data_IF_088052571695
#
_entry.id   IF_088052571695
#
_cell.length_a   1.000
_cell.length_b   1.000
_cell.length_c   1.000
_cell.angle_alpha   90.00
_cell.angle_beta   90.00
_cell.angle_gamma   90.00
#
_symmetry.space_group_name_H-M   'P 1'
#
loop_
_entity.id
_entity.type
_entity.pdbx_description
1 polymer ?
#
# COMPACT_ATOMS: atom_id res chain seq x y z
N UNK A 1 -0.25 28.13 -72.46
CA UNK A 1 -1.62 28.74 -71.79
C UNK A 1 -1.73 27.30 -70.86
N UNK A 2 -2.39 27.98 -69.61
CA UNK A 2 -2.86 27.24 -68.84
C UNK A 2 -4.23 26.19 -69.10
N UNK A 3 -3.50 24.78 -68.69
CA UNK A 3 -4.94 24.00 -68.26
C UNK A 3 -5.38 24.00 -66.67
N UNK A 4 -6.37 24.06 -66.71
CA UNK A 4 -7.09 24.12 -65.25
C UNK A 4 -8.49 23.33 -65.28
N UNK A 5 -7.84 22.08 -64.88
CA UNK A 5 -9.18 21.00 -64.51
C UNK A 5 -10.05 21.76 -63.19
N UNK A 6 -11.08 21.44 -62.99
CA UNK A 6 -12.58 22.06 -61.84
C UNK A 6 -12.66 20.76 -61.54
N UNK A 7 -13.03 20.24 -60.23
CA UNK A 7 -14.15 19.92 -59.56
C UNK A 7 -14.00 19.73 -57.71
N UNK A 8 -15.24 20.56 -57.92
CA UNK A 8 -15.62 21.16 -56.35
C UNK A 8 -16.94 20.85 -56.17
N UNK A 9 -17.11 19.66 -55.27
CA UNK A 9 -18.52 18.76 -54.63
C UNK A 9 -17.99 18.51 -53.17
N UNK A 10 -19.22 19.57 -52.67
CA UNK A 10 -19.70 19.93 -51.13
C UNK A 10 -19.76 18.59 -50.88
N UNK A 11 -19.58 18.31 -49.26
CA UNK A 11 -19.87 17.43 -48.36
C UNK A 11 -20.20 18.54 -47.32
N UNK A 12 -21.37 18.07 -46.38
CA UNK A 12 -21.40 18.74 -45.33
C UNK A 12 -21.12 18.29 -44.03
N UNK A 13 -21.33 19.33 -42.88
CA UNK A 13 -20.50 19.05 -41.59
C UNK A 13 -21.65 18.39 -40.85
N UNK A 14 -21.10 17.13 -40.29
CA UNK A 14 -21.76 16.79 -38.90
C UNK A 14 -20.76 16.22 -38.11
N UNK A 15 -20.66 17.50 -36.80
CA UNK A 15 -19.52 16.81 -35.47
C UNK A 15 -20.67 16.06 -34.93
N UNK A 16 -20.00 14.92 -34.64
CA UNK A 16 -20.25 14.20 -33.43
C UNK A 16 -19.37 13.79 -33.08
N UNK A 17 -19.01 14.59 -32.03
CA UNK A 17 -17.56 14.01 -30.78
C UNK A 17 -18.05 13.21 -29.95
N UNK A 18 -17.04 12.40 -30.79
CA UNK A 18 -17.03 10.61 -29.88
C UNK A 18 -15.72 11.05 -28.96
N UNK A 19 -16.46 10.52 -27.43
CA UNK A 19 -15.46 11.19 -26.38
C UNK A 19 -14.81 9.86 -26.35
N UNK A 20 -13.66 9.73 -26.75
CA UNK A 20 -12.95 8.53 -25.74
C UNK A 20 -12.48 8.64 -24.59
N UNK A 21 -13.16 7.90 -23.61
CA UNK A 21 -12.56 7.95 -22.26
C UNK A 21 -11.39 6.68 -22.36
N UNK A 22 -10.25 7.01 -21.58
CA UNK A 22 -9.07 5.57 -21.15
C UNK A 22 -10.18 4.90 -20.46
N UNK A 23 -10.47 3.29 -21.10
CA UNK A 23 -10.85 2.51 -19.98
C UNK A 23 -9.28 1.77 -20.39
N UNK A 24 -9.37 1.37 -18.75
CA UNK A 24 -7.92 0.43 -18.57
C UNK A 24 -8.45 -0.71 -19.09
N UNK A 25 -7.44 -0.81 -19.90
CA UNK A 25 -7.68 -2.18 -20.86
C UNK A 25 -6.05 -3.08 -20.64
N UNK A 26 -7.03 -4.40 -19.49
CA UNK A 26 -6.57 -5.50 -18.91
C UNK A 26 -6.44 -6.58 -19.91
N UNK A 27 -5.55 -6.51 -20.58
CA UNK A 27 -5.14 -8.19 -21.48
C UNK A 27 -5.11 -8.99 -21.13
N UNK A 28 -5.77 -9.65 -20.86
CA UNK A 28 -5.77 -11.25 -20.44
C UNK A 28 -4.97 -12.04 -20.88
N UNK A 29 -3.77 -12.74 -21.71
CA UNK A 29 -4.19 -13.49 -22.09
C UNK A 29 -4.27 -15.13 -22.27
N UNK A 30 -5.09 -15.97 -22.13
CA UNK A 30 -5.50 -16.72 -21.90
C UNK A 30 -5.05 -18.14 -23.23
N UNK A 31 -3.76 -18.87 -22.33
CA UNK A 31 -2.94 -19.73 -23.10
C UNK A 31 -3.43 -21.52 -22.99
N UNK A 32 -4.47 -22.09 -23.49
CA UNK A 32 -4.73 -23.40 -23.28
C UNK A 32 -3.40 -23.98 -23.48
N UNK A 33 -3.04 -24.83 -22.49
CA UNK A 33 -1.79 -26.53 -23.16
C UNK A 33 -2.21 -27.49 -22.47
N UNK A 34 -2.95 -28.16 -23.08
CA UNK A 34 -3.17 -29.43 -23.47
C UNK A 34 -2.06 -30.80 -22.76
N UNK A 35 -1.53 -31.26 -21.92
CA UNK A 35 -0.37 -31.65 -21.37
C UNK A 35 -0.59 -32.84 -22.23
N UNK A 36 0.67 -33.17 -22.55
CA UNK A 36 1.28 -34.29 -23.53
C UNK A 36 1.85 -34.88 -22.32
N UNK A 37 2.11 -35.98 -22.02
CA UNK A 37 2.95 -36.79 -20.83
C UNK A 37 3.97 -37.40 -21.37
N UNK A 38 5.65 -37.63 -20.66
CA UNK A 38 6.23 -38.50 -21.85
C UNK A 38 7.79 -38.34 -21.09
N UNK A 39 8.22 -38.99 -20.08
CA UNK A 39 9.35 -39.89 -19.47
C UNK A 39 10.59 -38.90 -19.92
N UNK A 40 11.31 -38.44 -18.74
CA UNK A 40 12.95 -39.70 -17.76
C UNK A 40 13.26 -39.27 -16.88
N UNK A 41 13.32 -39.92 -15.60
CA UNK A 41 13.55 -39.52 -14.18
C UNK A 41 14.82 -40.29 -14.68
N UNK A 42 16.03 -39.39 -14.39
CA UNK A 42 17.35 -39.94 -13.73
C UNK A 42 17.52 -39.35 -12.02
N UNK A 43 17.70 -40.63 -11.32
CA UNK A 43 17.87 -40.36 -9.37
C UNK A 43 19.03 -39.78 -9.37
N UNK A 44 18.99 -38.63 -8.31
CA UNK A 44 19.15 -37.87 -7.60
C UNK A 44 18.78 -38.26 -6.44
N UNK A 45 19.88 -39.06 -5.35
CA UNK A 45 20.07 -39.31 -4.23
C UNK A 45 18.55 -38.23 -3.25
N UNK A 46 17.68 -39.20 -2.52
CA UNK A 46 16.42 -38.29 -1.65
C UNK A 46 17.50 -38.19 -0.27
N UNK A 47 17.41 -36.88 0.47
CA UNK A 47 17.68 -36.96 1.65
C UNK A 47 16.02 -36.75 2.10
N UNK A 48 15.77 -38.00 2.89
CA UNK A 48 14.56 -38.08 3.64
C UNK A 48 13.95 -37.33 4.56
N UNK A 49 13.66 -35.77 3.46
CA UNK A 49 12.33 -35.21 4.59
C UNK A 49 11.15 -35.63 4.67
N UNK A 50 11.36 -36.17 5.69
CA UNK A 50 9.74 -36.07 6.63
C UNK A 50 8.80 -35.04 5.99
N UNK A 51 8.16 -34.67 4.61
CA UNK A 51 7.37 -34.11 4.14
C UNK A 51 6.07 -34.86 4.50
N UNK A 52 5.58 -34.50 5.85
CA UNK A 52 4.02 -34.60 6.14
C UNK A 52 3.21 -33.70 4.56
N UNK A 53 2.40 -34.48 3.91
CA UNK A 53 2.00 -34.05 3.06
C UNK A 53 1.00 -33.06 3.56
N UNK A 54 1.08 -32.00 2.98
CA UNK A 54 0.60 -30.49 3.78
C UNK A 54 -0.93 -30.63 3.01
N UNK A 55 -2.31 -30.99 3.61
CA UNK A 55 -3.15 -30.99 3.04
C UNK A 55 -3.83 -29.59 3.19
N UNK A 56 -5.23 -29.28 2.18
CA UNK A 56 -5.26 -28.16 2.49
C UNK A 56 -7.23 -28.22 2.43
N UNK A 57 -7.96 -27.84 3.10
CA UNK A 57 -9.33 -27.85 2.84
C UNK A 57 -9.89 -26.99 2.34
N UNK A 58 -10.46 -26.70 1.38
CA UNK A 58 -11.23 -25.89 0.30
C UNK A 58 -12.33 -25.65 0.95
N UNK A 59 -13.11 -24.60 0.98
CA UNK A 59 -14.52 -24.42 1.44
C UNK A 59 -14.75 -23.44 0.30
N UNK A 60 -16.30 -23.27 -0.38
CA UNK A 60 -17.12 -22.25 -1.56
C UNK A 60 -18.15 -21.70 -0.90
N UNK A 61 -18.06 -20.52 -0.77
CA UNK A 61 -19.34 -19.61 -0.10
C UNK A 61 -19.30 -18.97 -1.28
N UNK A 62 -21.39 -18.78 -1.59
CA UNK A 62 -22.28 -18.35 -2.43
C UNK A 62 -22.54 -17.22 -2.01
N UNK A 63 -21.95 -15.62 -2.26
CA UNK A 63 -22.06 -14.76 -1.74
C UNK A 63 -23.60 -13.65 -2.38
N UNK A 64 -24.02 -14.24 -3.33
CA UNK A 64 -24.78 -13.80 -4.44
C UNK A 64 -24.56 -12.81 -5.23
N UNK A 65 -25.20 -12.49 -6.38
CA UNK A 65 -24.85 -10.96 -6.95
C UNK A 65 -24.92 -10.22 -6.32
N UNK A 66 -23.61 -9.47 -6.90
CA UNK A 66 -23.29 -8.08 -6.71
C UNK A 66 -22.79 -7.29 -7.89
N UNK A 67 -22.82 -5.86 -7.98
CA UNK A 67 -21.82 -5.28 -8.79
C UNK A 67 -20.81 -4.85 -8.24
N UNK A 68 -20.50 -5.11 -7.00
CA UNK A 68 -19.37 -4.56 -6.03
C UNK A 68 -19.33 -5.55 -4.85
N UNK A 69 -18.06 -6.39 -4.57
CA UNK A 69 -17.75 -6.75 -3.28
C UNK A 69 -16.83 -6.84 -2.82
N UNK A 70 -16.13 -6.25 -1.15
CA UNK A 70 -15.16 -6.33 -0.82
C UNK A 70 -14.85 -6.87 0.05
N UNK A 71 -13.88 -7.96 0.38
CA UNK A 71 -14.60 -8.94 1.68
C UNK A 71 -12.62 -8.61 2.41
N UNK A 72 -13.15 -8.65 3.62
CA UNK A 72 -12.32 -8.58 4.87
C UNK A 72 -12.17 -9.79 5.99
N UNK A 73 -11.43 -10.23 6.86
CA UNK A 73 -11.20 -11.03 7.85
C UNK A 73 -10.85 -10.08 9.28
N UNK A 74 -11.80 -10.71 9.88
CA UNK A 74 -11.62 -10.37 11.40
C UNK A 74 -12.11 -11.06 12.24
N UNK A 75 -12.22 -11.12 13.86
CA UNK A 75 -12.97 -11.24 15.01
C UNK A 75 -13.93 -10.65 15.09
N UNK A 76 -14.69 -10.62 14.27
CA UNK A 76 -16.08 -9.39 14.71
C UNK A 76 -16.79 -10.20 15.62
N UNK A 77 -17.06 -11.74 16.12
CA UNK A 77 -18.11 -11.74 16.42
C UNK A 77 -17.61 -12.96 18.00
N UNK A 78 -16.42 -12.75 18.06
CA UNK A 78 -15.33 -13.22 19.09
C UNK A 78 -15.54 -14.39 19.09
N UNK A 79 -15.26 -15.39 18.18
CA UNK A 79 -14.75 -16.69 18.59
C UNK A 79 -13.70 -17.16 17.64
N UNK A 80 -13.32 -18.60 17.88
CA UNK A 80 -11.87 -18.87 17.86
C UNK A 80 -11.36 -18.93 16.21
N UNK A 81 -12.51 -18.76 15.45
CA UNK A 81 -11.62 -18.70 13.89
C UNK A 81 -12.46 -16.59 13.60
N UNK A 82 -11.65 -16.01 12.59
CA UNK A 82 -12.04 -15.19 12.01
C UNK A 82 -13.35 -15.28 11.23
N UNK A 83 -13.98 -14.29 11.23
CA UNK A 83 -14.95 -14.60 10.01
C UNK A 83 -14.86 -13.53 8.93
N UNK A 84 -15.58 -13.80 8.04
CA UNK A 84 -15.43 -12.97 6.86
C UNK A 84 -16.20 -12.03 6.84
N UNK A 85 -16.36 -11.02 6.61
CA UNK A 85 -17.28 -9.29 6.55
C UNK A 85 -16.90 -9.66 5.36
N UNK A 86 -18.40 -9.51 4.05
CA UNK A 86 -18.30 -9.08 2.88
C UNK A 86 -19.55 -8.04 2.43
N UNK A 87 -18.62 -7.04 2.55
CA UNK A 87 -19.03 -5.67 2.44
C UNK A 87 -19.46 -5.80 0.54
N UNK A 88 -20.91 -5.80 0.35
CA UNK A 88 -21.20 -5.68 -1.00
C UNK A 88 -22.46 -4.52 -1.44
N UNK A 89 -22.33 -4.53 -3.29
CA UNK A 89 -23.68 -3.57 -3.44
C UNK A 89 -24.30 -4.14 -4.81
N UNK A 90 -25.79 -4.49 -4.26
CA UNK A 90 -26.27 -4.48 -5.23
C UNK A 90 -26.88 -4.26 -6.62
N UNK A 91 -27.58 -4.83 -6.91
CA UNK A 91 -28.32 -4.08 -8.43
C UNK A 91 -28.88 -2.94 -7.92
N UNK A 92 -29.79 -2.97 -7.15
CA UNK A 92 -30.31 -1.90 -6.96
C UNK A 92 -29.56 -0.72 -5.92
N UNK A 93 -28.10 -0.62 -5.72
CA UNK A 93 -27.43 0.36 -4.83
C UNK A 93 -27.47 0.34 -3.29
N UNK A 94 -28.18 -0.93 -3.33
CA UNK A 94 -28.51 -0.86 -1.70
C UNK A 94 -27.03 -1.69 -1.37
N UNK A 95 -26.57 -1.17 0.02
CA UNK A 95 -24.83 -1.09 0.54
C UNK A 95 -25.28 -2.34 1.90
N UNK A 96 -24.79 -3.73 1.31
CA UNK A 96 -25.23 -4.83 2.28
C UNK A 96 -23.60 -5.18 3.38
N UNK A 97 -24.11 -5.59 4.44
CA UNK A 97 -22.74 -6.28 5.24
C UNK A 97 -23.18 -7.43 5.78
N UNK A 98 -22.72 -8.69 4.94
CA UNK A 98 -22.76 -9.62 5.59
C UNK A 98 -21.40 -10.47 5.99
N UNK A 99 -21.57 -11.42 7.25
CA UNK A 99 -20.68 -11.63 7.99
C UNK A 99 -20.67 -13.49 8.20
N UNK A 100 -19.88 -14.15 7.47
CA UNK A 100 -19.67 -15.45 7.69
C UNK A 100 -19.05 -15.76 8.74
N UNK A 101 -19.56 -16.93 9.51
CA UNK A 101 -18.81 -17.53 10.94
C UNK A 101 -18.13 -19.00 10.41
N UNK A 102 -16.91 -19.47 10.51
CA UNK A 102 -16.71 -20.84 10.48
C UNK A 102 -17.38 -21.85 11.52
N UNK A 103 -18.24 -23.15 11.35
CA UNK A 103 -18.19 -23.94 12.81
C UNK A 103 -17.56 -25.06 12.71
N UNK A 104 -16.02 -25.06 12.42
CA UNK A 104 -14.94 -25.94 12.40
C UNK A 104 -15.54 -27.39 11.18
N UNK A 105 -16.68 -26.64 10.08
CA UNK A 105 -16.60 -27.81 8.92
C UNK A 105 -17.39 -26.97 7.58
N UNK A 106 -18.28 -25.76 7.85
CA UNK A 106 -18.82 -25.11 6.97
C UNK A 106 -18.87 -23.42 7.42
N UNK A 107 -18.84 -22.87 6.12
CA UNK A 107 -19.18 -21.41 6.43
C UNK A 107 -20.48 -21.15 6.69
N UNK A 108 -21.55 -20.42 7.77
CA UNK A 108 -22.46 -19.88 7.61
C UNK A 108 -22.42 -18.30 8.38
N UNK A 109 -23.91 -17.85 6.89
CA UNK A 109 -24.12 -16.47 7.20
C UNK A 109 -24.71 -16.14 8.71
N UNK A 110 -24.24 -15.23 9.75
CA UNK A 110 -24.45 -15.55 10.80
C UNK A 110 -24.94 -13.82 10.57
N UNK A 111 -24.37 -12.68 10.44
CA UNK A 111 -25.03 -11.51 9.96
C UNK A 111 -25.81 -11.33 8.77
N UNK A 112 -26.62 -10.47 8.59
CA UNK A 112 -27.08 -9.83 7.63
C UNK A 112 -27.45 -8.57 7.69
N UNK A 113 -26.87 -7.04 7.59
CA UNK A 113 -27.42 -5.93 7.98
C UNK A 113 -27.22 -4.98 6.54
N UNK A 114 -27.62 -4.06 6.50
CA UNK A 114 -27.81 -2.81 5.50
C UNK A 114 -26.79 -1.81 5.59
N UNK A 115 -25.68 -1.28 5.73
CA UNK A 115 -24.92 -0.11 5.56
C UNK A 115 -25.81 0.94 5.10
N UNK A 116 -25.16 1.99 5.61
CA UNK A 116 -25.60 3.89 4.76
C UNK A 116 -25.36 3.58 3.84
N UNK A 117 -26.02 4.26 3.22
CA UNK A 117 -26.16 4.49 1.32
C UNK A 117 -24.37 5.61 1.22
N UNK A 118 -24.13 6.54 2.25
CA UNK A 118 -23.33 7.08 2.15
C UNK A 118 -21.86 6.75 2.37
N UNK A 119 -21.45 5.49 2.74
CA UNK A 119 -20.07 4.72 3.08
C UNK A 119 -19.59 4.77 1.69
N UNK A 120 -18.31 4.94 1.92
CA UNK A 120 -17.57 5.42 1.11
C UNK A 120 -16.25 4.51 1.04
N UNK A 121 -15.70 4.09 2.40
CA UNK A 121 -14.83 2.55 2.16
C UNK A 121 -14.94 2.19 3.62
N UNK A 122 -14.06 1.37 3.64
CA UNK A 122 -14.50 0.07 4.82
C UNK A 122 -13.15 0.15 5.74
N UNK A 123 -12.87 -0.25 6.83
CA UNK A 123 -11.65 -1.15 7.13
C UNK A 123 -11.80 -1.67 8.47
N UNK A 124 -10.96 -2.60 9.02
CA UNK A 124 -10.94 -3.27 10.50
C UNK A 124 -10.26 -3.18 11.52
N UNK A 125 -10.50 -1.99 12.73
CA UNK A 125 -9.83 -1.80 13.53
C UNK A 125 -10.46 -2.93 14.68
N UNK A 126 -8.99 -3.05 15.39
CA UNK A 126 -8.98 -3.67 16.99
C UNK A 126 -9.56 -2.86 18.14
N UNK A 127 -10.56 -3.29 18.52
CA UNK A 127 -10.92 -1.70 19.52
C UNK A 127 -11.35 -2.86 20.79
N UNK A 128 -10.64 -2.86 22.02
CA UNK A 128 -10.76 -3.53 23.33
C UNK A 128 -10.59 -5.15 23.24
N UNK A 129 -9.87 -5.05 22.21
CA UNK A 129 -8.94 -7.16 21.93
C UNK A 129 -10.26 -7.71 21.09
N UNK A 130 -11.10 -6.77 20.14
CA UNK A 130 -12.17 -7.13 19.29
C UNK A 130 -12.09 -6.37 17.93
N UNK A 131 -11.63 -7.40 16.96
CA UNK A 131 -11.81 -6.45 15.22
C UNK A 131 -13.67 -5.55 15.65
N UNK A 132 -13.84 -4.63 14.85
CA UNK A 132 -14.88 -3.98 14.39
C UNK A 132 -14.54 -3.40 13.22
N UNK A 133 -15.31 -3.86 11.98
CA UNK A 133 -15.73 -2.93 11.01
C UNK A 133 -15.92 -1.82 11.09
N UNK A 134 -15.16 -0.61 10.69
CA UNK A 134 -15.13 0.48 10.29
C UNK A 134 -15.54 1.26 8.99
N UNK A 135 -16.14 2.15 8.96
CA UNK A 135 -17.37 2.78 8.31
C UNK A 135 -16.69 4.40 7.76
N UNK A 136 -16.44 4.63 6.58
CA UNK A 136 -16.55 6.46 6.80
C UNK A 136 -17.18 6.65 5.72
N UNK A 137 -18.05 7.54 6.18
CA UNK A 137 -18.56 8.52 5.57
C UNK A 137 -18.38 10.39 5.56
N UNK A 138 -18.86 11.21 4.82
CA UNK A 138 -18.61 12.34 4.72
C UNK A 138 -18.68 13.26 5.96
N UNK A 139 -17.01 13.16 6.75
CA UNK A 139 -17.37 14.11 7.94
C UNK A 139 -17.22 13.21 9.23
N UNK A 140 -17.22 11.77 9.21
CA UNK A 140 -16.95 11.01 10.46
C UNK A 140 -16.59 9.42 9.72
N UNK A 141 -15.74 8.87 11.03
CA UNK A 141 -15.74 7.18 10.84
C UNK A 141 -16.96 6.57 11.94
N UNK A 142 -17.33 5.64 11.59
CA UNK A 142 -18.22 4.78 12.37
C UNK A 142 -17.76 3.33 12.76
N UNK A 143 -18.07 2.72 14.33
CA UNK A 143 -17.89 1.18 13.75
C UNK A 143 -19.12 0.53 13.59
N UNK A 144 -19.41 -0.95 12.96
CA UNK A 144 -20.40 -1.22 13.21
C UNK A 144 -20.69 -2.15 14.37
N UNK A 145 -21.61 -2.21 15.32
CA UNK A 145 -21.70 -3.35 15.91
C UNK A 145 -22.68 -4.33 15.53
N UNK A 146 -22.00 -5.68 15.54
CA UNK A 146 -22.63 -6.78 15.28
C UNK A 146 -23.99 -6.95 16.01
N UNK A 147 -23.89 -6.79 17.09
CA UNK A 147 -25.31 -7.14 18.25
C UNK A 147 -26.27 -6.58 18.33
N UNK A 148 -26.60 -5.48 17.86
CA UNK A 148 -27.32 -4.49 17.05
C UNK A 148 -27.86 -4.13 15.64
N UNK A 149 -26.66 -4.57 15.09
CA UNK A 149 -26.57 -4.76 13.28
C UNK A 149 -26.82 -3.59 12.76
N UNK A 150 -25.95 -2.28 13.81
CA UNK A 150 -26.17 -0.90 13.56
C UNK A 150 -24.73 -0.16 13.68
N UNK A 151 -24.42 0.70 12.73
CA UNK A 151 -23.30 1.92 12.64
C UNK A 151 -23.17 2.74 14.05
N UNK A 152 -22.33 2.90 14.76
CA UNK A 152 -22.38 4.07 16.02
C UNK A 152 -21.00 4.66 15.49
N UNK A 153 -21.12 6.18 15.63
CA UNK A 153 -20.32 7.17 15.30
C UNK A 153 -18.66 6.48 16.17
N UNK A 154 -17.84 6.60 15.65
CA UNK A 154 -16.16 6.20 16.18
C UNK A 154 -15.72 8.23 16.11
N UNK A 155 -15.11 8.40 15.41
CA UNK A 155 -14.37 9.98 15.08
C UNK A 155 -15.53 10.85 14.58
N UNK A 156 -15.13 12.34 14.57
CA UNK A 156 -15.75 13.21 13.65
C UNK A 156 -14.29 13.62 13.10
N UNK A 157 -14.48 13.73 11.92
CA UNK A 157 -13.12 13.85 11.16
C UNK A 157 -13.49 14.08 9.34
N UNK A 158 -12.98 14.82 8.81
CA UNK A 158 -13.23 15.09 7.40
C UNK A 158 -11.95 15.15 6.09
N UNK A 159 -11.63 14.34 5.32
CA UNK A 159 -10.74 14.03 4.71
C UNK A 159 -11.12 14.04 2.82
N UNK A 160 -10.51 14.54 2.12
CA UNK A 160 -10.25 14.61 0.87
C UNK A 160 -10.42 13.75 -0.10
N UNK A 161 -11.08 12.25 0.29
CA UNK A 161 -11.36 11.17 -0.65
C UNK A 161 -12.31 11.24 -1.05
N UNK A 162 -12.30 11.03 -2.43
CA UNK A 162 -13.02 10.75 -3.51
C UNK A 162 -13.20 9.42 -3.70
N UNK A 163 -14.49 9.31 -3.41
CA UNK A 163 -15.10 7.63 -4.37
C UNK A 163 -14.77 7.14 -5.81
N UNK A 164 -14.14 6.11 -6.52
CA UNK A 164 -14.03 6.18 -7.90
C UNK A 164 -15.05 5.83 -8.38
N UNK A 165 -15.04 6.07 -9.95
CA UNK A 165 -16.63 5.80 -10.20
C UNK A 165 -16.99 4.56 -10.83
N UNK A 166 -16.27 3.55 -10.32
CA UNK A 166 -16.42 2.16 -10.37
C UNK A 166 -18.19 2.22 -9.21
N UNK A 167 -17.70 2.81 -7.89
CA UNK A 167 -19.39 2.68 -7.37
C UNK A 167 -19.01 2.24 -5.89
N UNK A 168 -18.03 1.35 -5.78
CA UNK A 168 -17.54 0.32 -4.93
C UNK A 168 -17.44 1.08 -3.78
N UNK A 169 -17.62 -0.47 -2.43
CA UNK A 169 -17.08 0.44 -1.12
C UNK A 169 -15.72 -0.61 -0.93
N UNK A 170 -14.21 0.32 -1.47
CA UNK A 170 -12.90 -0.42 -1.25
C UNK A 170 -12.85 -0.49 0.09
N UNK A 171 -11.17 -1.50 0.58
CA UNK A 171 -10.84 -1.49 1.85
C UNK A 171 -9.89 -0.35 1.67
N UNK A 172 -9.74 0.84 2.60
CA UNK A 172 -8.89 1.12 2.66
C UNK A 172 -8.36 1.33 4.48
N UNK A 173 -7.00 0.76 4.21
CA UNK A 173 -6.25 0.55 5.66
C UNK A 173 -5.93 1.87 6.49
N UNK A 174 -6.23 2.44 6.92
CA UNK A 174 -6.23 3.46 8.05
C UNK A 174 -6.05 3.63 9.34
N UNK A 175 -5.87 1.62 10.08
CA UNK A 175 -5.73 1.51 11.58
C UNK A 175 -4.35 0.70 11.56
N UNK A 176 -3.42 2.33 12.24
CA UNK A 176 -1.53 1.58 12.44
C UNK A 176 -1.78 2.04 13.69
N UNK A 177 -0.76 0.67 14.55
CA UNK A 177 -0.22 1.38 15.46
C UNK A 177 1.22 2.17 15.62
N UNK A 178 0.77 3.63 15.80
CA UNK A 178 1.88 4.38 15.67
C UNK A 178 2.71 4.95 16.55
N UNK A 179 1.91 4.38 17.66
CA UNK A 179 2.38 4.88 19.09
C UNK A 179 2.67 3.97 20.17
N UNK A 180 2.96 2.78 19.55
CA UNK A 180 4.18 1.76 20.15
C UNK A 180 3.47 0.99 21.20
N UNK A 181 1.72 1.21 21.68
CA UNK A 181 1.12 0.95 22.50
C UNK A 181 0.65 -0.67 22.24
N UNK A 182 0.60 -0.96 21.28
CA UNK A 182 0.16 -1.89 20.63
C UNK A 182 -1.35 -2.07 20.28
N UNK A 183 -1.88 -0.99 20.19
CA UNK A 183 -3.49 -0.75 19.94
C UNK A 183 -3.45 -0.24 18.69
N UNK A 184 -4.47 -0.29 18.03
CA UNK A 184 -4.79 0.45 16.34
C UNK A 184 -4.89 1.94 16.43
N UNK A 185 -4.26 2.82 16.06
CA UNK A 185 -4.66 4.39 16.04
C UNK A 185 -5.40 3.96 14.74
N UNK A 186 -6.09 5.35 14.33
CA UNK A 186 -6.81 5.84 12.97
C UNK A 186 -5.78 6.89 12.44
N UNK A 187 -5.08 6.71 11.47
CA UNK A 187 -4.05 7.33 10.48
C UNK A 187 -5.15 7.54 9.30
N UNK A 188 -6.09 8.62 8.79
CA UNK A 188 -6.95 9.18 7.85
C UNK A 188 -6.13 10.56 7.13
N UNK A 189 -5.36 9.96 5.89
CA UNK A 189 -4.76 10.71 5.16
C UNK A 189 -5.56 11.88 4.46
N UNK A 190 -5.18 13.12 4.06
CA UNK A 190 -5.53 13.92 3.41
C UNK A 190 -4.68 14.64 2.68
N UNK A 191 -5.40 15.70 1.79
CA UNK A 191 -4.36 16.73 0.98
C UNK A 191 -3.38 17.38 1.73
N UNK A 192 -3.53 17.78 2.64
CA UNK A 192 -2.43 18.80 3.39
C UNK A 192 -2.42 18.38 4.70
N UNK A 193 -2.08 16.71 4.66
CA UNK A 193 -1.48 15.94 6.16
C UNK A 193 -2.37 15.09 6.25
N UNK A 194 -2.20 14.41 7.76
CA UNK A 194 -2.75 13.16 7.99
C UNK A 194 -3.68 13.73 9.27
N UNK A 195 -4.83 12.98 9.53
CA UNK A 195 -5.70 12.97 10.56
C UNK A 195 -5.11 11.78 11.59
N UNK A 196 -5.04 12.09 12.40
CA UNK A 196 -4.26 10.99 14.00
C UNK A 196 -5.14 10.98 15.18
N UNK A 197 -5.91 10.16 15.25
CA UNK A 197 -6.78 10.04 16.49
C UNK A 197 -5.99 8.75 17.18
N UNK A 198 -5.69 8.96 18.32
CA UNK A 198 -4.97 7.49 19.43
C UNK A 198 -5.79 6.74 19.83
N UNK A 199 -6.09 5.63 19.89
CA UNK A 199 -6.78 4.88 20.47
C UNK A 199 -6.62 4.37 22.19
N UNK A 200 -7.07 4.81 23.24
CA UNK A 200 -6.76 4.72 24.95
C UNK A 200 -7.11 3.28 25.09
N UNK A 201 -6.92 2.95 26.16
CA UNK A 201 -6.88 1.43 26.68
C UNK A 201 -8.67 1.16 27.16
N UNK A 202 -8.92 2.04 27.27
CA UNK A 202 -10.76 1.59 27.03
C UNK A 202 -11.16 1.68 25.86
N UNK A 203 -10.58 1.34 25.00
CA UNK A 203 -11.23 1.36 23.10
C UNK A 203 -12.11 2.73 22.93
N UNK A 204 -11.55 3.79 23.82
CA UNK A 204 -11.83 5.20 22.65
C UNK A 204 -10.51 5.61 22.26
N UNK A 205 -11.03 6.79 21.26
CA UNK A 205 -10.31 7.45 20.92
C UNK A 205 -10.10 8.90 21.06
N UNK A 206 -9.17 9.33 20.80
CA UNK A 206 -8.48 11.09 21.17
C UNK A 206 -9.27 11.46 19.85
N UNK A 207 -9.40 13.15 20.32
CA UNK A 207 -9.54 14.17 19.58
C UNK A 207 -8.81 14.00 18.07
N UNK A 208 -9.15 13.88 17.09
CA UNK A 208 -8.48 14.04 15.60
C UNK A 208 -7.93 15.23 15.66
N UNK A 209 -6.37 15.41 15.55
CA UNK A 209 -5.53 15.76 14.98
C UNK A 209 -4.93 16.03 13.93
N UNK A 210 -4.63 16.93 12.72
CA UNK A 210 -4.09 17.16 11.62
C UNK A 210 -2.71 17.16 11.30
N UNK A 211 -1.75 16.32 11.39
CA UNK A 211 -0.30 16.64 11.24
C UNK A 211 0.10 16.66 9.77
N UNK A 212 1.57 16.61 10.00
CA UNK A 212 2.40 16.48 8.73
C UNK A 212 2.24 17.50 7.27
N UNK A 213 3.15 17.34 6.29
CA UNK A 213 3.12 18.30 5.61
C UNK A 213 2.02 17.93 4.32
N UNK A 214 1.86 19.05 3.51
CA UNK A 214 1.12 18.64 2.64
C UNK A 214 1.29 17.73 1.38
N UNK A 215 0.73 16.98 0.59
CA UNK A 215 1.34 15.82 -0.67
C UNK A 215 2.61 17.21 -1.95
N UNK A 216 3.69 16.75 -1.76
CA UNK A 216 4.36 17.44 -2.79
C UNK A 216 3.97 16.98 -4.04
N UNK A 217 3.68 16.42 -4.99
CA UNK A 217 2.73 16.06 -6.18
C UNK A 217 1.45 16.47 -6.14
N UNK A 218 0.63 17.38 -5.08
CA UNK A 218 -0.67 17.79 -5.54
C UNK A 218 -0.78 18.57 -6.97
N UNK A 219 0.27 19.51 -7.45
CA UNK A 219 0.14 19.94 -8.91
C UNK A 219 1.09 19.27 -9.69
N UNK A 220 1.22 18.20 -9.62
CA UNK A 220 1.60 17.09 -10.98
C UNK A 220 1.11 16.01 -11.06
N UNK A 221 1.04 15.79 -12.53
CA UNK A 221 -0.05 15.11 -13.07
C UNK A 221 0.93 13.57 -13.08
N UNK A 222 0.65 12.38 -13.09
CA UNK A 222 1.10 10.99 -12.87
C UNK A 222 0.31 10.75 -14.21
N UNK A 223 1.21 9.33 -15.02
CA UNK A 223 1.56 8.54 -15.71
C UNK A 223 0.23 8.27 -16.07
N UNK A 224 -0.42 8.85 -17.10
CA UNK A 224 -1.67 8.03 -17.79
C UNK A 224 -2.58 8.85 -17.75
N UNK A 225 -2.67 9.89 -16.45
CA UNK A 225 -3.70 10.93 -16.47
C UNK A 225 -3.72 12.00 -17.38
N UNK A 226 -4.58 12.94 -17.07
CA UNK A 226 -4.69 14.43 -17.65
C UNK A 226 -5.10 15.14 -16.17
N UNK A 227 -5.53 15.02 -15.46
CA UNK A 227 -5.36 15.89 -14.04
C UNK A 227 -4.65 15.71 -13.12
N UNK A 228 -4.43 17.08 -12.54
CA UNK A 228 -3.08 16.84 -11.17
C UNK A 228 -3.56 15.99 -10.06
N UNK A 229 -2.51 15.54 -9.40
CA UNK A 229 -2.45 14.63 -8.34
C UNK A 229 -3.64 15.38 -7.02
N UNK A 230 -3.63 16.17 -6.92
CA UNK A 230 -5.14 17.04 -6.22
C UNK A 230 -6.34 17.15 -7.01
N UNK A 231 -6.39 16.66 -7.93
CA UNK A 231 -7.56 16.75 -8.83
C UNK A 231 -8.05 15.50 -9.01
N UNK A 232 -7.50 14.74 -9.04
CA UNK A 232 -7.59 12.97 -8.77
C UNK A 232 -7.68 12.97 -7.62
N UNK A 233 -7.15 13.42 -6.27
CA UNK A 233 -7.68 13.32 -4.75
C UNK A 233 -7.08 11.89 -4.64
N UNK A 234 -7.66 11.61 -3.18
CA UNK A 234 -7.17 10.60 -2.57
C UNK A 234 -8.16 9.35 -2.66
N UNK A 235 -8.24 8.46 -2.95
CA UNK A 235 -9.31 7.14 -3.68
C UNK A 235 -8.60 6.18 -2.99
N UNK A 236 -9.65 4.69 -3.50
CA UNK A 236 -8.84 3.23 -3.44
C UNK A 236 -7.80 3.11 -4.25
N UNK A 237 -6.82 3.81 -5.17
CA UNK A 237 -5.88 3.40 -5.77
C UNK A 237 -4.57 4.11 -5.05
N UNK A 238 -5.30 5.80 -4.66
CA UNK A 238 -3.75 6.52 -4.10
C UNK A 238 -3.65 6.58 -2.75
N UNK A 239 -4.82 6.49 -1.89
CA UNK A 239 -4.23 5.97 -0.04
C UNK A 239 -3.38 5.42 0.30
N UNK A 240 -3.02 4.29 -0.47
CA UNK A 240 -2.03 3.47 -0.25
C UNK A 240 -0.51 4.77 -0.35
N UNK A 241 -0.66 5.14 -1.44
CA UNK A 241 0.56 6.64 -1.67
C UNK A 241 0.87 7.69 -0.84
N UNK A 242 -0.24 8.28 -0.13
CA UNK A 242 -0.59 9.29 1.07
C UNK A 242 -0.41 8.54 2.28
N UNK A 243 -0.65 7.46 3.10
CA UNK A 243 -0.06 6.48 3.58
C UNK A 243 1.50 6.23 4.02
N UNK A 244 2.19 5.55 2.51
CA UNK A 244 3.50 5.50 2.35
C UNK A 244 4.69 6.88 2.99
N UNK A 245 3.75 7.90 2.96
CA UNK A 245 4.64 9.07 3.48
C UNK A 245 4.57 9.41 5.06
N UNK A 246 4.10 8.39 5.71
CA UNK A 246 4.19 8.10 7.38
C UNK A 246 5.39 7.79 7.77
N UNK A 247 6.17 8.31 8.49
CA UNK A 247 7.38 7.69 8.86
C UNK A 247 7.32 7.64 10.64
N UNK A 248 8.14 6.17 11.23
CA UNK A 248 8.06 6.52 12.83
C UNK A 248 9.67 6.59 12.61
N UNK A 249 9.98 7.11 14.19
CA UNK A 249 11.28 6.72 14.79
C UNK A 249 11.48 7.39 16.20
N UNK A 250 12.24 6.89 17.07
CA UNK A 250 12.43 7.73 18.03
C UNK A 250 13.53 8.74 18.28
N UNK A 251 12.88 10.36 17.81
CA UNK A 251 14.02 11.13 17.53
C UNK A 251 14.75 11.95 18.63
N UNK A 252 13.88 12.03 19.71
CA UNK A 252 14.85 12.62 20.56
C UNK A 252 14.93 11.51 21.62
N UNK A 253 15.53 10.32 21.78
CA UNK A 253 16.02 9.24 22.13
C UNK A 253 15.27 9.23 23.48
N UNK A 254 13.84 9.13 23.76
CA UNK A 254 12.90 9.03 25.13
C UNK A 254 12.31 7.46 24.86
N UNK A 255 12.28 6.99 23.99
CA UNK A 255 12.14 5.30 24.14
C UNK A 255 10.90 5.66 23.44
N UNK A 256 10.20 6.36 22.74
CA UNK A 256 9.02 6.37 22.17
C UNK A 256 8.93 6.43 20.59
N UNK A 257 7.85 6.53 19.96
CA UNK A 257 8.16 6.77 18.38
C UNK A 257 7.13 7.50 18.04
N UNK A 258 8.41 8.80 17.57
CA UNK A 258 7.70 10.45 17.15
C UNK A 258 7.26 9.75 15.29
N UNK A 259 6.39 11.00 15.15
CA UNK A 259 6.00 10.58 13.57
C UNK A 259 6.83 11.78 13.03
N UNK A 260 7.35 11.13 11.52
CA UNK A 260 8.19 11.98 11.10
C UNK A 260 7.83 12.22 9.33
N UNK A 261 8.23 13.00 9.09
CA UNK A 261 7.17 13.41 7.76
C UNK A 261 8.39 14.18 6.48
N UNK A 262 8.26 13.59 5.74
CA UNK A 262 9.55 14.54 4.51
C UNK A 262 8.84 15.85 4.12
N UNK A 263 9.48 16.87 4.15
CA UNK A 263 8.63 18.30 3.77
C UNK A 263 9.91 18.89 2.65
N UNK A 264 10.02 18.45 1.62
CA UNK A 264 10.70 18.69 0.58
C UNK A 264 12.19 18.85 0.83
N UNK A 265 13.34 19.54 1.99
CA UNK A 265 14.45 20.05 1.82
C UNK A 265 14.57 19.30 3.61
N UNK A 266 13.62 19.41 4.33
CA UNK A 266 13.72 19.40 5.85
C UNK A 266 12.60 17.83 6.19
N UNK A 267 12.99 17.27 7.43
CA UNK A 267 11.50 16.55 7.82
C UNK A 267 10.95 17.40 8.88
N UNK A 268 9.68 17.54 9.16
CA UNK A 268 8.82 17.68 10.52
C UNK A 268 8.83 16.67 11.16
N UNK A 269 9.15 16.55 12.13
CA UNK A 269 9.01 15.75 13.53
C UNK A 269 7.84 16.10 14.67
N UNK A 270 6.63 15.15 14.88
CA UNK A 270 5.86 15.19 15.65
C UNK A 270 6.21 14.56 17.08
N UNK A 271 6.52 15.08 18.11
CA UNK A 271 7.01 14.26 19.40
C UNK A 271 6.01 13.75 19.86
N UNK A 272 5.74 12.03 20.05
CA UNK A 272 5.18 11.58 21.01
C UNK A 272 5.14 11.61 22.60
N UNK A 273 4.06 12.02 23.16
CA UNK A 273 4.34 12.64 24.82
C UNK A 273 4.29 10.89 25.40
N UNK A 274 4.20 11.08 26.77
CA UNK A 274 3.90 9.74 27.42
C UNK A 274 2.86 9.25 27.76
N UNK A 275 1.52 9.68 27.31
CA UNK A 275 0.32 9.57 27.05
C UNK A 275 0.07 8.96 25.57
N UNK A 276 0.71 8.91 24.80
CA UNK A 276 0.63 8.00 23.04
C UNK A 276 -0.07 9.01 22.72
N UNK A 277 -0.04 10.39 22.86
CA UNK A 277 -0.39 11.27 21.98
C UNK A 277 0.46 11.96 21.61
N UNK A 278 0.22 12.74 19.97
CA UNK A 278 1.18 13.67 19.43
C UNK A 278 1.48 15.45 19.69
N UNK A 279 2.33 15.55 20.00
CA UNK A 279 2.52 17.15 20.17
C UNK A 279 2.29 17.83 18.75
N UNK A 280 1.09 19.02 18.75
CA UNK A 280 1.50 20.09 17.51
C UNK A 280 1.97 20.72 17.11
N UNK A 281 2.91 20.69 18.21
CA UNK A 281 4.24 21.95 17.56
C UNK A 281 5.41 21.15 16.93
N UNK A 282 5.67 21.47 15.31
CA UNK A 282 6.52 20.57 15.05
C UNK A 282 7.79 21.12 15.40
N UNK A 283 8.93 19.85 15.54
CA UNK A 283 10.35 20.06 15.21
C UNK A 283 10.84 19.68 13.98
N UNK A 284 12.11 20.46 13.37
CA UNK A 284 12.99 20.07 12.04
C UNK A 284 14.16 19.51 12.53
N UNK A 285 14.38 18.80 11.14
CA UNK A 285 16.05 18.45 10.82
C UNK A 285 16.35 18.29 9.31
N UNK A 286 16.85 17.89 9.39
CA UNK A 286 17.79 17.90 7.50
C UNK A 286 18.68 16.76 7.79
N UNK A 287 18.63 15.89 6.96
CA UNK A 287 19.91 15.00 6.24
C UNK A 287 20.82 15.16 5.20
N UNK A 288 22.04 15.06 5.31
CA UNK A 288 23.04 15.54 3.89
C UNK A 288 23.23 14.43 3.19
N UNK A 289 21.98 13.55 3.17
CA UNK A 289 21.57 11.92 1.72
C UNK A 289 20.79 12.50 1.00
N UNK A 290 21.24 12.76 0.12
CA UNK A 290 20.61 13.25 -1.18
C UNK A 290 19.09 11.95 -1.74
N UNK A 291 18.24 12.08 -1.86
CA UNK A 291 17.08 11.57 -2.07
C UNK A 291 16.24 12.47 -2.86
N UNK A 292 15.15 11.29 -3.77
CA UNK A 292 14.04 12.49 -4.49
C UNK A 292 12.97 12.57 -4.05
N UNK A 293 12.58 11.89 -3.09
CA UNK A 293 10.61 11.43 -2.46
C UNK A 293 11.11 10.67 -1.15
N UNK A 294 10.11 10.68 -0.42
CA UNK A 294 9.87 9.87 0.28
C UNK A 294 8.55 8.33 0.03
N UNK A 295 8.20 8.57 -1.16
CA UNK A 295 7.50 7.19 -1.22
C UNK A 295 7.45 6.96 -2.71
N UNK A 296 7.46 5.92 -3.41
CA UNK A 296 8.01 5.30 -4.70
C UNK A 296 6.96 5.55 -5.46
N UNK A 297 5.46 5.97 -5.00
CA UNK A 297 5.18 6.38 -6.00
C UNK A 297 5.22 7.63 -6.52
N UNK A 298 6.21 8.45 -5.96
CA UNK A 298 6.45 9.51 -6.67
C UNK A 298 7.20 9.68 -8.60
N UNK A 299 7.44 7.86 -8.72
CA UNK A 299 8.10 7.42 -9.96
C UNK A 299 6.84 7.50 -11.08
N UNK A 300 5.72 7.78 -10.82
CA UNK A 300 4.68 7.66 -11.32
C UNK A 300 4.25 9.13 -12.31
N UNK A 301 4.55 10.25 -11.30
CA UNK A 301 4.48 11.36 -11.64
C UNK A 301 5.65 12.03 -12.94
N UNK A 302 7.39 11.38 -12.83
CA UNK A 302 8.07 11.38 -13.79
C UNK A 302 8.18 10.88 -14.70
N UNK A 303 7.21 10.12 -15.35
CA UNK A 303 7.20 9.73 -16.35
C UNK A 303 6.14 10.02 -17.30
N UNK A 304 5.59 11.52 -16.58
CA UNK A 304 4.75 12.19 -17.79
C UNK A 304 4.93 12.54 -18.87
N UNK A 305 4.67 11.63 -20.18
CA UNK A 305 4.48 12.21 -21.41
C UNK A 305 5.59 11.35 -22.10
N UNK A 306 5.99 10.45 -21.65
CA UNK A 306 6.40 8.89 -21.90
C UNK A 306 5.35 8.08 -21.83
N UNK A 307 5.16 6.99 -22.93
CA UNK A 307 4.68 6.05 -23.68
C UNK A 307 4.97 5.15 -23.17
N UNK A 308 3.73 3.98 -22.16
CA UNK A 308 3.67 2.85 -22.07
C UNK A 308 5.37 1.75 -22.84
N UNK A 309 4.94 1.95 -24.10
CA UNK A 309 6.08 1.18 -24.58
C UNK A 309 7.43 1.42 -24.05
N UNK A 310 7.97 2.72 -24.37
CA UNK A 310 9.48 3.13 -24.21
C UNK A 310 9.51 2.70 -22.61
N UNK A 311 8.82 2.61 -21.75
CA UNK A 311 8.55 2.06 -20.85
C UNK A 311 9.03 0.54 -19.91
N UNK A 312 8.08 -0.02 -20.67
CA UNK A 312 8.34 -1.21 -20.87
C UNK A 312 9.57 -2.10 -21.50
N UNK A 313 10.02 -1.24 -22.72
CA UNK A 313 11.05 -2.54 -23.71
C UNK A 313 12.01 -1.32 -23.42
N UNK A 314 12.08 -0.02 -22.84
CA UNK A 314 13.45 0.80 -22.28
C UNK A 314 14.06 1.37 -23.32
N UNK A 315 13.50 1.96 -24.57
CA UNK A 315 13.54 2.85 -25.25
C UNK A 315 14.21 4.52 -24.74
N UNK A 316 14.27 4.48 -23.88
CA UNK A 316 14.25 6.16 -22.75
C UNK A 316 15.48 5.69 -22.06
N UNK A 317 16.05 7.28 -21.40
CA UNK A 317 17.22 7.41 -20.93
C UNK A 317 17.62 6.39 -19.76
N UNK A 318 18.61 6.38 -18.94
CA UNK A 318 18.41 5.26 -17.64
C UNK A 318 17.88 6.47 -16.57
N UNK A 319 17.22 6.11 -15.95
CA UNK A 319 16.79 6.80 -14.83
C UNK A 319 17.78 6.20 -13.39
N UNK A 320 17.76 7.05 -12.41
CA UNK A 320 17.83 6.23 -10.87
C UNK A 320 17.18 7.39 -10.20
N UNK A 321 16.64 6.80 -9.59
CA UNK A 321 15.39 7.13 -8.12
C UNK A 321 16.00 6.67 -7.19
N UNK A 322 16.17 7.66 -6.12
CA UNK A 322 16.36 7.63 -4.39
C UNK A 322 15.01 7.58 -3.90
N UNK A 323 14.25 6.80 -3.54
CA UNK A 323 13.41 7.06 -2.46
C UNK A 323 13.26 6.48 -1.19
N UNK A 324 13.40 7.87 -0.40
CA UNK A 324 13.50 7.67 1.67
C UNK A 324 12.48 6.09 1.51
N UNK A 325 12.83 5.18 2.33
CA UNK A 325 11.82 4.03 2.80
C UNK A 325 11.58 3.96 4.18
N UNK A 326 12.33 4.96 4.97
CA UNK A 326 11.56 5.17 6.27
C UNK A 326 12.94 4.80 7.11
N UNK A 327 12.93 4.54 8.38
CA UNK A 327 13.67 4.65 10.06
C UNK A 327 13.76 3.56 10.43
N UNK A 328 14.42 2.90 10.83
CA UNK A 328 14.56 1.48 11.39
C UNK A 328 16.09 1.02 12.02
N UNK A 329 16.07 0.77 13.61
CA UNK A 329 16.73 0.42 13.82
C UNK A 329 17.50 -0.97 13.19
N UNK A 330 18.27 -0.84 12.48
CA UNK A 330 19.06 -2.21 11.42
C UNK A 330 19.89 -2.61 12.46
N UNK A 331 21.09 -2.45 13.63
CA UNK A 331 22.49 -2.63 13.80
C UNK A 331 21.71 -3.30 15.37
N UNK A 332 20.47 -2.86 16.25
CA UNK A 332 20.01 -3.21 17.25
C UNK A 332 21.06 -2.27 18.27
N UNK A 333 21.44 -0.84 18.16
CA UNK A 333 21.90 -0.31 19.10
C UNK A 333 20.86 1.20 19.89
N UNK A 334 19.54 0.54 19.39
CA UNK A 334 18.32 1.57 19.98
C UNK A 334 18.10 2.91 19.43
N UNK A 335 18.51 3.33 18.11
CA UNK A 335 19.02 4.72 17.60
C UNK A 335 18.46 3.98 15.68
N UNK A 336 17.20 4.97 15.38
CA UNK A 336 16.72 4.72 13.81
C UNK A 336 17.93 4.75 13.09
N UNK A 337 17.93 3.95 11.90
CA UNK A 337 18.72 4.28 11.00
C UNK A 337 17.89 4.52 9.73
N UNK A 338 18.72 5.19 8.78
CA UNK A 338 17.90 5.82 7.43
C UNK A 338 18.17 4.88 6.17
N UNK A 339 16.75 4.51 6.01
CA UNK A 339 16.71 3.39 4.73
C UNK A 339 16.48 4.30 3.06
N UNK A 340 17.24 4.53 2.40
CA UNK A 340 17.30 4.37 0.78
C UNK A 340 17.01 3.39 0.11
N UNK A 341 16.15 3.48 -0.72
CA UNK A 341 15.69 2.34 -2.10
C UNK A 341 16.31 3.27 -3.05
N UNK A 342 17.22 2.78 -3.94
CA UNK A 342 17.32 3.61 -5.13
C UNK A 342 16.76 2.43 -6.54
N UNK A 343 15.63 3.15 -6.86
CA UNK A 343 15.77 2.28 -8.57
C UNK A 343 16.01 3.04 -10.27
N UNK A 344 17.00 1.90 -10.16
CA UNK A 344 18.00 2.15 -11.47
C UNK A 344 17.29 1.21 -12.76
N UNK A 345 17.39 1.96 -13.57
CA UNK A 345 16.83 1.03 -14.97
C UNK A 345 16.56 2.03 -16.03
N UNK A 346 16.58 1.31 -17.35
CA UNK A 346 16.12 1.89 -18.89
C UNK A 346 14.20 1.42 -19.02
N UNK A 347 14.18 0.56 -18.09
CA UNK A 347 12.82 0.09 -18.28
C UNK A 347 12.73 -0.48 -17.07
N UNK A 348 10.97 -0.80 -16.92
CA UNK A 348 9.94 -1.04 -15.78
C UNK A 348 10.49 -2.59 -15.46
N UNK A 349 10.67 -3.74 -16.34
CA UNK A 349 11.21 -4.81 -16.18
C UNK A 349 12.84 -5.29 -16.15
N UNK A 350 13.00 -4.32 -15.89
CA UNK A 350 14.99 -4.13 -15.81
C UNK A 350 15.17 -3.39 -15.50
N UNK A 351 14.81 -2.82 -14.39
CA UNK A 351 15.57 -1.94 -13.10
C UNK A 351 15.92 -2.94 -12.02
N UNK A 352 16.95 -2.51 -11.23
CA UNK A 352 17.50 -2.66 -10.43
C UNK A 352 17.70 -1.91 -9.22
N UNK A 353 17.21 -2.61 -8.02
CA UNK A 353 17.29 -2.27 -6.03
C UNK A 353 18.69 -2.32 -6.08
N UNK A 354 18.55 -0.97 -5.58
CA UNK A 354 20.58 -0.90 -4.09
C UNK A 354 19.24 -0.70 -3.01
N UNK A 355 19.95 -0.77 -1.96
CA UNK A 355 19.58 -0.23 -0.78
C UNK A 355 20.88 0.19 -0.06
N UNK A 356 20.59 1.07 0.97
CA UNK A 356 21.72 2.33 1.55
C UNK A 356 21.06 2.50 2.37
N UNK A 357 21.99 1.84 3.62
CA UNK A 357 21.64 2.03 5.27
C UNK A 357 22.81 3.17 5.46
N UNK A 358 22.30 3.86 6.20
CA UNK A 358 23.15 5.17 6.76
C UNK A 358 22.69 5.66 8.30
N UNK A 359 23.39 4.74 9.30
CA UNK A 359 23.42 4.48 10.66
C UNK A 359 23.15 5.85 11.05
N UNK A 360 22.26 5.71 12.34
CA UNK A 360 21.68 6.47 13.24
C UNK A 360 22.70 7.07 14.22
N UNK A 361 23.06 8.05 15.04
CA UNK A 361 23.65 8.54 16.01
C UNK A 361 22.88 9.60 16.89
N UNK A 362 23.15 8.94 18.41
CA UNK A 362 22.50 10.76 19.21
C UNK A 362 23.58 11.00 19.59
N UNK A 363 22.29 12.40 19.08
CA UNK A 363 22.97 14.28 19.15
C UNK A 363 22.54 14.85 20.38
N UNK A 364 22.67 15.87 20.88
CA UNK A 364 21.76 16.75 21.99
C UNK A 364 20.86 17.51 21.17
N UNK A 365 20.50 17.31 19.81
CA UNK A 365 19.42 17.44 18.99
C UNK A 365 18.30 16.47 18.70
N UNK A 366 18.81 15.70 18.89
CA UNK A 366 17.88 14.18 18.44
C UNK A 366 18.86 13.27 17.57
N UNK A 367 18.23 12.62 17.06
CA UNK A 367 18.92 11.56 15.77
C UNK A 367 19.68 12.34 14.50
N UNK A 368 20.77 11.77 14.41
CA UNK A 368 21.47 12.11 13.41
C UNK A 368 22.00 11.04 12.27
N UNK A 369 22.19 11.26 11.07
CA UNK A 369 22.42 10.08 10.02
C UNK A 369 23.79 10.35 9.74
N UNK A 370 24.56 9.42 9.32
CA UNK A 370 25.80 9.27 8.33
C UNK A 370 25.55 9.43 7.46
N UNK A 371 26.23 10.88 6.92
CA UNK A 371 26.47 11.06 5.28
C UNK A 371 26.67 10.22 4.23
N UNK A 372 27.85 9.32 4.56
CA UNK A 372 28.35 8.24 3.77
C UNK A 372 27.43 6.76 4.26
N UNK A 373 26.60 5.92 3.02
CA UNK A 373 26.30 4.95 3.42
C UNK A 373 27.50 3.87 4.15
N UNK A 374 26.76 3.14 5.53
CA UNK A 374 27.25 2.06 6.14
C UNK A 374 27.30 1.03 5.41
N UNK A 375 26.24 0.56 4.85
CA UNK A 375 25.71 -0.77 4.62
C UNK A 375 24.87 -0.35 3.05
N UNK A 376 25.51 -1.16 1.60
CA UNK A 376 25.17 -1.24 0.49
C UNK A 376 24.49 -2.48 0.04
N UNK A 377 23.31 -2.90 -0.02
CA UNK A 377 22.77 -4.00 -0.42
C UNK A 377 21.77 -3.86 -1.71
N UNK A 378 22.52 -4.99 -2.91
CA UNK A 378 22.32 -5.14 -3.96
C UNK A 378 21.57 -6.51 -4.37
N UNK A 379 20.01 -6.82 -4.15
CA UNK A 379 19.66 -7.57 -4.77
C UNK A 379 19.59 -8.20 -5.91
N UNK A 380 19.75 -9.69 -6.52
CA UNK A 380 19.95 -10.31 -7.72
C UNK A 380 18.75 -10.10 -9.01
N UNK A 381 17.03 -9.78 -7.61
CA UNK A 381 15.94 -9.37 -8.58
C UNK A 381 15.87 -8.19 -9.89
N UNK A 382 15.15 -8.27 -10.45
CA UNK A 382 14.53 -7.00 -11.34
C UNK A 382 13.40 -6.41 -10.72
N UNK A 383 13.58 -5.41 -9.90
CA UNK A 383 12.24 -4.66 -9.24
C UNK A 383 11.38 -4.76 -10.73
N UNK A 384 9.99 -4.94 -11.04
CA UNK A 384 9.25 -4.90 -11.63
C UNK A 384 8.65 -3.38 -11.60
N UNK A 385 8.79 -1.84 -11.99
CA UNK A 385 8.46 -0.92 -11.62
C UNK A 385 7.42 -0.19 -12.05
N UNK A 386 6.23 -0.89 -12.03
CA UNK A 386 4.76 -0.42 -12.51
C UNK A 386 3.34 -0.72 -11.71
N UNK A 387 4.11 -1.05 -10.51
CA UNK A 387 2.66 -2.13 -9.83
C UNK A 387 2.90 -1.44 -8.43
N UNK A 388 2.00 -1.06 -6.82
CA UNK A 388 2.09 -0.64 -5.86
C UNK A 388 3.30 -1.65 -6.01
N UNK A 389 3.15 -3.22 -6.21
CA UNK A 389 3.39 -4.67 -5.88
C UNK A 389 5.06 -4.56 -6.82
N UNK A 390 5.80 -3.83 -6.73
CA UNK A 390 6.97 -4.09 -7.33
C UNK A 390 7.75 -5.11 -6.95
N UNK A 391 8.18 -5.95 -8.01
CA UNK A 391 8.51 -7.34 -7.50
C UNK A 391 9.87 -7.77 -7.15
N UNK A 392 10.70 -6.48 -6.18
CA UNK A 392 11.51 -6.89 -4.98
C UNK A 392 10.68 -6.53 -3.51
N UNK A 393 9.66 -7.59 -3.05
CA UNK A 393 9.04 -7.01 -2.03
C UNK A 393 10.10 -7.48 -0.82
N UNK A 394 10.34 -6.23 -0.39
CA UNK A 394 11.44 -6.46 0.71
C UNK A 394 10.49 -6.54 1.91
N UNK A 395 10.53 -7.51 3.38
CA UNK A 395 9.95 -7.25 4.24
C UNK A 395 11.58 -6.89 5.34
N UNK A 396 10.82 -6.37 6.45
CA UNK A 396 11.76 -5.89 7.56
C UNK A 396 11.37 -6.35 8.57
N UNK A 397 11.50 -7.43 9.50
CA UNK A 397 11.14 -8.01 10.22
C UNK A 397 12.45 -9.19 11.23
N UNK A 398 12.06 -9.51 12.20
CA UNK A 398 13.06 -10.46 13.05
C UNK A 398 12.05 -11.63 12.35
N UNK A 399 12.89 -12.29 11.87
CA UNK A 399 12.71 -13.64 11.30
C UNK A 399 13.17 -14.98 12.24
N UNK A 400 14.02 -14.57 12.63
CA UNK A 400 14.84 -15.84 13.89
C UNK A 400 14.85 -15.51 15.21
N UNK A 401 14.09 -14.26 15.72
CA UNK A 401 13.91 -14.08 16.79
C UNK A 401 14.67 -13.76 17.84
N UNK A 402 16.08 -13.09 17.02
CA UNK A 402 17.53 -12.68 17.94
C UNK A 402 17.13 -11.55 18.41
N UNK A 403 15.89 -10.16 18.14
CA UNK A 403 15.72 -8.89 18.30
C UNK A 403 16.26 -8.15 17.46
N UNK A 404 17.12 -8.80 16.57
CA UNK A 404 17.66 -7.72 15.50
C UNK A 404 16.40 -7.67 14.31
N UNK A 405 16.78 -6.78 13.58
CA UNK A 405 15.42 -6.67 12.53
C UNK A 405 16.39 -7.15 11.28
N UNK A 406 15.69 -8.41 10.28
CA UNK A 406 16.25 -8.56 9.24
C UNK A 406 15.71 -8.24 7.64
N UNK A 407 16.37 -8.26 6.78
CA UNK A 407 15.86 -8.12 5.72
C UNK A 407 15.47 -9.24 4.63
N UNK A 408 14.49 -9.02 4.69
CA UNK A 408 14.33 -10.28 3.36
C UNK A 408 13.74 -10.11 2.26
N UNK A 409 14.78 -10.23 1.12
CA UNK A 409 13.95 -9.88 -0.33
C UNK A 409 13.38 -11.25 -1.05
N UNK A 410 12.30 -10.45 -2.00
CA UNK A 410 11.87 -11.68 -2.74
C UNK A 410 12.54 -11.52 -3.82
N UNK A 411 13.36 -11.73 -4.28
CA UNK A 411 14.32 -11.92 -6.11
C UNK A 411 13.43 -13.15 -6.73
N UNK A 412 12.78 -12.21 -7.57
CA UNK A 412 11.75 -13.17 -8.53
C UNK A 412 12.13 -12.88 -9.95
N UNK A 413 13.10 -13.62 -10.93
CA UNK A 413 13.86 -13.38 -12.10
C UNK A 413 12.71 -13.62 -13.29
N UNK A 414 12.18 -12.63 -13.87
CA UNK A 414 11.23 -11.99 -14.47
C UNK A 414 11.86 -11.67 -16.07
N UNK A 415 11.96 -12.84 -16.94
CA UNK A 415 11.71 -12.53 -18.44
C UNK A 415 10.58 -12.74 -18.75
N UNK A 416 10.65 -12.67 -20.14
CA UNK A 416 9.06 -12.31 -20.98
C UNK A 416 8.05 -13.44 -21.13
N UNK A 417 9.06 -14.78 -20.56
CA UNK A 417 9.03 -16.05 -20.18
C UNK A 417 8.40 -16.64 -18.88
N UNK A 418 9.38 -15.56 -17.90
CA UNK A 418 8.97 -15.99 -16.86
C UNK A 418 7.84 -15.54 -16.18
N UNK A 419 7.07 -14.04 -16.69
CA UNK A 419 5.96 -13.61 -15.86
C UNK A 419 4.83 -15.06 -15.76
N UNK A 420 4.60 -16.22 -16.73
CA UNK A 420 3.96 -17.38 -16.60
C UNK A 420 4.64 -18.01 -15.43
N UNK A 421 5.39 -18.24 -15.26
CA UNK A 421 6.25 -19.01 -13.77
C UNK A 421 6.26 -18.23 -12.55
N UNK A 422 6.09 -17.10 -13.02
CA UNK A 422 6.58 -16.40 -11.46
C UNK A 422 5.53 -16.45 -10.35
N UNK A 423 4.25 -17.36 -10.46
CA UNK A 423 2.99 -17.61 -9.66
C UNK A 423 3.63 -18.99 -8.82
N UNK A 424 4.64 -19.29 -9.27
CA UNK A 424 5.24 -20.14 -8.27
C UNK A 424 7.05 -20.26 -8.39
N UNK A 425 7.00 -19.17 -7.20
CA UNK A 425 8.48 -18.51 -7.02
C UNK A 425 9.75 -19.56 -6.49
N UNK A 426 10.32 -19.46 -7.01
CA UNK A 426 11.62 -20.28 -6.86
C UNK A 426 13.21 -20.04 -6.03
N UNK A 427 13.05 -18.94 -5.04
CA UNK A 427 14.14 -18.40 -4.46
C UNK A 427 13.66 -17.25 -3.47
N UNK A 428 14.21 -17.36 -2.43
CA UNK A 428 13.88 -16.56 -1.11
C UNK A 428 15.21 -15.97 -0.67
N UNK A 429 15.59 -14.85 -0.88
CA UNK A 429 16.84 -14.39 -0.04
C UNK A 429 16.99 -13.72 1.34
N UNK A 430 17.34 -14.10 2.57
CA UNK A 430 17.51 -13.58 3.81
C UNK A 430 18.66 -13.05 3.94
N UNK A 431 18.79 -12.30 4.14
CA UNK A 431 19.73 -11.45 4.69
C UNK A 431 19.84 -10.82 6.38
N UNK A 432 20.68 -11.35 7.12
CA UNK A 432 20.97 -11.53 8.41
C UNK A 432 21.93 -9.97 8.65
N UNK A 433 22.00 -9.96 9.68
CA UNK A 433 23.08 -8.39 10.21
C UNK A 433 23.99 -9.44 10.22
N UNK A 434 25.30 -8.91 10.64
CA UNK A 434 26.55 -9.73 10.98
C UNK A 434 27.64 -8.74 11.75
N UNK A 435 27.81 -9.37 12.79
CA UNK A 435 28.21 -8.17 13.96
C UNK A 435 29.78 -8.11 13.78
#
# INVERSE_FOLDING_TARGET
MRKRNPFHKYFPSAKHRLSFHPAFLILVFSVLLTGCSGLLSKKVGSMASDSGEFTFEQHEIDTGSAKHQTILTGFFLGGDFAELAVVSIDENDNRHLHIYAFNDSVWELRLDATLRPEVLFVDVVNIGGRDRLITYEHGHLNWFDPESAAERMLVELTTNYKATDDGGIPHIDITHDVNGDGLNDLVVPDIDGFWIATQLGNGSFTHPIKLGPPDPFLDKIALDDSRSYREVGINALTALWYLSRLHQMDYDLDGRSDLVFWNADHFDVYLQDAHGTFSTVVETFTVDIPFDTDGAYAIAFDFKGENMFSLIFGFRENTKRRVLRGFQDLNGDGVADLLIHSLQGRSLGKQRSVYEVHLGAPSPDGTVFAQDANMTIKPRGTAGGLLPWGYSSQWLEDFDGDGEIDILFKDVQTGFVGMSRAMFGKSISVIAPTT
#
